data_IF_505662457005
#
_entry.id   IF_505662457005
#
_cell.length_a   1.000
_cell.length_b   1.000
_cell.length_c   1.000
_cell.angle_alpha   90.00
_cell.angle_beta   90.00
_cell.angle_gamma   90.00
#
_symmetry.space_group_name_H-M   'P 1'
#
loop_
_entity.id
_entity.type
_entity.pdbx_description
1 polymer ?
#
# COMPACT_ATOMS: atom_id res chain seq x y z
N UNK A 1 -2.67 11.34 -50.52
CA UNK A 1 -1.55 10.71 -49.33
C UNK A 1 -2.29 9.08 -48.86
N UNK A 2 -1.68 8.52 -48.82
CA UNK A 2 -1.87 6.94 -48.46
C UNK A 2 -2.31 7.10 -46.77
N UNK A 3 -3.27 6.12 -46.52
CA UNK A 3 -3.54 6.08 -45.16
C UNK A 3 -2.40 5.67 -43.98
N UNK A 4 -1.59 5.22 -44.94
CA UNK A 4 0.19 4.72 -43.98
C UNK A 4 0.55 6.23 -43.96
N UNK A 5 0.45 7.21 -44.62
CA UNK A 5 1.38 8.62 -44.40
C UNK A 5 1.02 9.33 -43.42
N UNK A 6 -0.69 9.08 -42.95
CA UNK A 6 -1.31 9.67 -41.92
C UNK A 6 -1.43 9.52 -41.08
N UNK A 7 -0.64 8.11 -40.69
CA UNK A 7 -0.66 7.30 -39.76
C UNK A 7 0.48 7.81 -39.43
N UNK A 8 1.80 8.34 -40.09
CA UNK A 8 2.79 7.99 -39.56
C UNK A 8 3.42 9.40 -39.35
N UNK A 9 2.63 10.22 -40.00
CA UNK A 9 2.58 12.00 -39.75
C UNK A 9 1.94 12.18 -38.50
N UNK A 10 0.94 11.35 -37.89
CA UNK A 10 0.36 11.37 -36.67
C UNK A 10 1.09 11.57 -35.25
N UNK A 11 1.87 10.02 -36.04
CA UNK A 11 3.02 9.53 -35.09
C UNK A 11 3.59 10.56 -34.20
N UNK A 12 4.48 10.82 -35.92
CA UNK A 12 5.69 12.13 -35.72
C UNK A 12 5.23 13.26 -34.80
N UNK A 13 3.90 13.61 -34.97
CA UNK A 13 3.34 15.02 -34.08
C UNK A 13 3.26 14.82 -32.89
N UNK A 14 2.40 13.55 -32.50
CA UNK A 14 2.46 12.96 -30.91
C UNK A 14 3.54 12.97 -30.36
N UNK A 15 5.31 12.51 -30.87
CA UNK A 15 5.91 12.37 -30.46
C UNK A 15 7.04 13.79 -30.24
N UNK A 16 6.59 15.08 -31.10
CA UNK A 16 7.00 15.95 -30.47
C UNK A 16 6.01 17.15 -30.07
N UNK A 17 5.08 16.49 -29.03
CA UNK A 17 4.24 16.79 -28.28
C UNK A 17 3.63 18.00 -29.00
N UNK A 18 3.06 17.68 -30.33
CA UNK A 18 2.04 18.93 -31.16
C UNK A 18 1.03 17.72 -32.18
N UNK A 19 0.21 17.31 -31.04
CA UNK A 19 -0.79 16.83 -31.82
C UNK A 19 -1.70 18.21 -32.64
N UNK A 20 -2.67 17.60 -33.25
CA UNK A 20 -3.49 18.82 -34.49
C UNK A 20 -5.15 18.35 -33.95
N UNK A 21 -5.66 16.87 -33.34
CA UNK A 21 -6.71 16.27 -33.11
C UNK A 21 -7.03 16.26 -31.87
N UNK A 22 -5.93 15.47 -31.32
CA UNK A 22 -5.79 15.54 -29.47
C UNK A 22 -5.26 16.78 -29.32
N UNK A 23 -5.89 16.39 -27.97
CA UNK A 23 -5.40 17.53 -26.73
C UNK A 23 -3.67 17.46 -26.38
N UNK A 24 -3.45 18.73 -26.38
CA UNK A 24 -1.75 18.75 -25.84
C UNK A 24 -1.77 17.97 -24.55
N UNK A 25 -0.48 17.12 -24.39
CA UNK A 25 -0.12 16.32 -23.33
C UNK A 25 -0.65 14.88 -23.55
N UNK A 26 -1.32 14.28 -24.47
CA UNK A 26 -2.10 12.75 -24.48
C UNK A 26 -0.39 12.06 -24.75
N UNK A 27 -0.93 10.97 -24.03
CA UNK A 27 0.84 10.40 -24.24
C UNK A 27 0.73 9.26 -25.90
N UNK A 28 2.13 9.26 -26.60
CA UNK A 28 1.74 8.08 -27.53
C UNK A 28 1.34 6.85 -27.54
N UNK A 29 0.28 6.71 -28.11
CA UNK A 29 -0.35 4.72 -28.15
C UNK A 29 -0.67 4.96 -29.45
N UNK A 30 -1.01 3.55 -29.63
CA UNK A 30 -1.73 3.23 -31.32
C UNK A 30 -3.00 3.70 -31.45
N UNK A 31 -3.49 3.94 -30.51
CA UNK A 31 -5.16 4.11 -30.69
C UNK A 31 -5.29 5.76 -31.02
N UNK A 32 -4.43 6.22 -30.27
CA UNK A 32 -3.96 8.05 -30.39
C UNK A 32 -3.46 8.43 -31.22
N UNK A 33 -2.19 7.57 -31.99
CA UNK A 33 -1.84 7.82 -33.55
C UNK A 33 -2.96 7.31 -34.22
N UNK A 34 -3.99 6.93 -34.06
CA UNK A 34 -5.00 6.42 -35.21
C UNK A 34 -6.28 8.06 -34.88
N UNK A 35 -6.28 8.32 -34.07
CA UNK A 35 -7.28 9.55 -33.45
C UNK A 35 -6.45 10.98 -33.72
N UNK A 36 -5.71 10.92 -33.91
CA UNK A 36 -4.73 11.41 -34.33
C UNK A 36 -4.79 12.17 -35.63
N UNK A 37 -4.72 10.74 -36.31
CA UNK A 37 -4.72 10.63 -37.69
C UNK A 37 -6.52 10.85 -38.58
N UNK A 38 -6.74 11.51 -37.27
CA UNK A 38 -8.65 11.71 -37.61
C UNK A 38 -9.86 10.33 -38.13
N UNK A 39 -9.21 8.96 -37.52
CA UNK A 39 -9.83 7.57 -37.38
C UNK A 39 -9.86 7.58 -36.28
N UNK A 40 -10.78 5.89 -36.37
CA UNK A 40 -11.57 5.27 -35.10
C UNK A 40 -10.21 4.26 -34.55
N UNK A 41 -9.79 3.98 -33.18
CA UNK A 41 -9.32 3.72 -32.61
C UNK A 41 -8.29 2.58 -33.18
N UNK A 42 -9.20 1.93 -33.92
CA UNK A 42 -9.13 0.15 -34.19
C UNK A 42 -8.69 0.52 -35.75
N UNK A 43 -8.75 1.79 -36.19
CA UNK A 43 -8.36 1.53 -37.94
C UNK A 43 -6.85 1.44 -37.91
N UNK A 44 -5.82 1.61 -37.02
CA UNK A 44 -5.22 1.38 -36.85
C UNK A 44 -4.05 -0.39 -36.92
N UNK A 45 -4.61 -1.32 -37.70
CA UNK A 45 -4.36 -2.48 -37.27
C UNK A 45 -3.27 -3.17 -37.47
N UNK A 46 -2.78 -4.15 -36.81
CA UNK A 46 -1.25 -4.98 -37.40
C UNK A 46 -1.42 -5.37 -38.60
N UNK A 47 -2.49 -6.26 -39.21
CA UNK A 47 -2.56 -6.63 -40.90
C UNK A 47 -2.24 -5.65 -41.43
N UNK A 48 -2.70 -4.75 -41.69
CA UNK A 48 -2.40 -3.79 -42.76
C UNK A 48 -1.45 -2.98 -42.18
N UNK A 49 -0.53 -2.65 -40.99
CA UNK A 49 0.27 -2.00 -40.66
C UNK A 49 1.31 -2.40 -39.66
N UNK A 50 1.93 -3.49 -40.17
CA UNK A 50 2.83 -4.37 -39.13
C UNK A 50 4.09 -3.57 -39.16
N UNK A 51 4.79 -2.89 -40.10
CA UNK A 51 5.93 -1.87 -39.82
C UNK A 51 5.65 -1.20 -39.03
N UNK A 52 4.49 -0.18 -39.05
CA UNK A 52 4.16 1.25 -38.26
C UNK A 52 4.30 0.97 -36.58
N UNK A 53 3.13 -0.20 -36.63
CA UNK A 53 2.89 -0.78 -34.83
C UNK A 53 4.60 -1.17 -34.17
N UNK A 54 4.81 -1.80 -35.01
CA UNK A 54 6.28 -2.15 -34.28
C UNK A 54 7.07 -0.97 -33.93
N UNK A 55 7.21 0.20 -34.97
CA UNK A 55 7.99 1.13 -34.69
C UNK A 55 7.34 2.12 -33.34
N UNK A 56 5.84 1.67 -33.59
CA UNK A 56 4.79 2.33 -32.24
C UNK A 56 5.21 1.56 -30.51
N UNK A 57 5.56 0.39 -30.84
CA UNK A 57 5.40 -0.46 -29.96
C UNK A 57 7.31 0.01 -29.15
N UNK A 58 8.06 0.00 -30.44
CA UNK A 58 9.73 -0.01 -29.82
C UNK A 58 9.70 1.46 -29.26
N UNK A 59 8.90 2.65 -29.51
CA UNK A 59 8.90 4.06 -29.03
C UNK A 59 8.64 3.86 -27.58
N UNK A 60 7.08 3.17 -27.43
CA UNK A 60 6.67 3.00 -26.20
C UNK A 60 7.40 2.69 -25.27
N UNK A 61 8.18 1.15 -25.83
CA UNK A 61 9.19 0.61 -25.16
C UNK A 61 10.15 1.51 -24.56
N UNK A 62 11.03 2.64 -25.02
CA UNK A 62 11.98 3.57 -25.01
C UNK A 62 11.62 4.52 -24.05
N UNK A 63 10.28 5.18 -24.31
CA UNK A 63 9.67 5.94 -23.52
C UNK A 63 8.72 5.88 -22.21
N UNK A 64 8.10 4.73 -21.99
CA UNK A 64 7.71 4.64 -21.02
C UNK A 64 8.09 4.97 -19.84
N UNK A 65 8.11 5.60 -19.26
CA UNK A 65 7.84 5.92 -17.38
C UNK A 65 6.74 4.41 -17.22
N UNK A 66 7.27 3.83 -16.72
CA UNK A 66 6.46 2.65 -15.70
C UNK A 66 4.77 2.85 -15.47
N UNK A 67 4.02 2.78 -16.47
CA UNK A 67 2.46 2.75 -16.70
C UNK A 67 2.15 1.04 -15.24
N UNK A 68 1.72 1.54 -14.10
CA UNK A 68 1.25 0.42 -12.97
C UNK A 68 0.12 -0.43 -13.93
N UNK A 69 0.56 -1.44 -14.02
CA UNK A 69 -0.45 -2.47 -14.76
C UNK A 69 -1.90 -2.41 -14.02
N UNK A 70 -3.37 -2.35 -14.73
CA UNK A 70 -4.43 -2.48 -14.27
C UNK A 70 -4.27 -3.53 -13.21
N UNK A 71 -3.83 -4.70 -12.87
CA UNK A 71 -3.33 -5.36 -11.98
C UNK A 71 -2.58 -4.81 -10.57
N UNK A 72 -1.82 -4.17 -11.17
CA UNK A 72 -1.19 -2.96 -9.52
C UNK A 72 -2.16 -2.47 -9.33
N UNK A 73 -2.75 -1.56 -9.85
CA UNK A 73 -4.16 -0.19 -9.29
C UNK A 73 -5.32 -1.09 -8.92
N UNK A 74 -5.31 -2.64 -8.97
CA UNK A 74 -6.38 -3.30 -8.19
C UNK A 74 -5.75 -3.66 -7.06
N UNK A 75 -4.49 -4.32 -6.80
CA UNK A 75 -3.89 -4.93 -5.60
C UNK A 75 -4.05 -3.48 -4.89
N UNK A 76 -3.28 -2.21 -5.38
CA UNK A 76 -3.22 -1.24 -4.73
C UNK A 76 -4.40 -0.47 -3.74
N UNK A 77 -5.93 -0.81 -4.58
CA UNK A 77 -6.88 -0.60 -4.21
C UNK A 77 -7.69 -1.79 -3.29
N UNK A 78 -6.80 -2.68 -3.30
CA UNK A 78 -7.51 -3.65 -2.70
C UNK A 78 -6.93 -3.61 -0.89
N UNK A 79 -5.84 -3.17 -1.18
CA UNK A 79 -4.49 -3.09 0.37
C UNK A 79 -5.37 -1.78 1.02
N UNK A 80 -5.81 -0.30 -0.09
CA UNK A 80 -6.51 1.08 0.55
C UNK A 80 -8.14 0.30 1.25
N UNK A 81 -8.42 -0.57 -0.04
CA UNK A 81 -9.90 -1.17 0.53
C UNK A 81 -9.73 -1.98 2.24
N UNK A 82 -9.05 -2.11 2.64
CA UNK A 82 -8.98 -2.85 3.89
C UNK A 82 -9.93 -1.73 4.81
N UNK A 83 -11.32 -2.17 5.31
CA UNK A 83 -12.56 -1.73 5.44
C UNK A 83 -12.10 -1.02 6.71
N UNK A 84 -12.80 0.13 7.12
CA UNK A 84 -12.95 0.98 8.30
C UNK A 84 -13.44 -0.27 9.24
N UNK A 85 -14.21 -0.91 8.71
CA UNK A 85 -14.65 -2.00 9.46
C UNK A 85 -13.03 -2.88 10.35
N UNK A 86 -13.07 -3.48 9.32
CA UNK A 86 -11.70 -4.37 9.23
C UNK A 86 -10.79 -3.93 10.13
N UNK A 87 -10.54 -2.70 10.20
CA UNK A 87 -9.13 -1.65 11.34
C UNK A 87 -10.14 -1.28 12.11
N UNK A 88 -11.38 -1.27 12.31
CA UNK A 88 -12.49 -1.07 14.11
C UNK A 88 -11.95 -2.66 14.46
N UNK A 89 -12.00 -4.15 13.61
CA UNK A 89 -12.34 -5.16 13.86
C UNK A 89 -10.95 -5.33 14.72
N UNK A 90 -9.73 -5.24 14.50
CA UNK A 90 -8.35 -5.32 14.57
C UNK A 90 -8.39 -4.61 15.95
N UNK A 91 -8.73 -3.14 16.16
CA UNK A 91 -8.61 -2.56 16.77
C UNK A 91 -9.56 -3.32 18.23
N UNK A 92 -10.74 -3.25 17.94
CA UNK A 92 -11.19 -3.95 19.10
C UNK A 92 -10.66 -5.27 20.14
N UNK A 93 -10.12 -5.94 18.92
CA UNK A 93 -9.08 -7.38 19.24
C UNK A 93 -8.02 -6.85 20.19
N UNK A 94 -7.58 -5.83 19.33
CA UNK A 94 -6.10 -5.53 20.07
C UNK A 94 -6.18 -4.96 21.86
N UNK A 95 -7.41 -4.44 21.80
CA UNK A 95 -7.85 -3.50 22.96
C UNK A 95 -8.13 -4.49 23.83
N UNK A 96 -8.85 -5.41 23.70
CA UNK A 96 -9.89 -6.68 24.48
C UNK A 96 -8.54 -7.45 25.32
N UNK A 97 -7.54 -7.68 24.24
CA UNK A 97 -6.00 -8.57 24.67
C UNK A 97 -5.79 -7.55 25.50
N UNK A 98 -4.86 -6.30 25.22
CA UNK A 98 -4.25 -5.15 26.53
C UNK A 98 -5.48 -5.18 27.68
N UNK A 99 -6.75 -5.34 27.71
CA UNK A 99 -7.23 -4.89 29.11
C UNK A 99 -7.15 -6.53 30.12
N UNK A 100 -7.56 -7.46 28.91
CA UNK A 100 -7.13 -8.86 29.95
C UNK A 100 -5.96 -8.80 30.62
N UNK A 101 -4.58 -8.47 29.56
CA UNK A 101 -3.22 -8.88 30.40
C UNK A 101 -3.31 -7.29 31.40
N UNK A 102 -4.25 -6.30 31.47
CA UNK A 102 -3.94 -5.16 32.48
C UNK A 102 -4.44 -5.58 33.60
N UNK A 103 -5.63 -5.89 34.01
CA UNK A 103 -6.73 -7.00 34.63
C UNK A 103 -5.70 -8.43 35.25
N UNK A 104 -4.81 -9.03 34.70
CA UNK A 104 -4.03 -9.59 35.66
C UNK A 104 -2.66 -9.54 35.96
N UNK A 105 -2.43 -8.21 34.95
CA UNK A 105 -1.21 -7.35 36.20
C UNK A 105 -1.80 -6.60 36.97
N UNK A 106 -2.83 -5.93 37.45
CA UNK A 106 -3.43 -5.67 38.72
C UNK A 106 -3.33 -6.78 39.63
N UNK A 107 -3.86 -7.61 39.12
CA UNK A 107 -4.35 -9.22 40.26
C UNK A 107 -3.32 -9.61 40.52
N UNK A 108 -2.18 -9.59 40.08
CA UNK A 108 -0.60 -9.73 40.35
C UNK A 108 -0.06 -8.66 41.04
N UNK A 109 -0.03 -7.43 41.17
CA UNK A 109 0.46 -6.59 42.21
C UNK A 109 -0.61 -6.70 43.32
N UNK A 110 -1.48 -7.31 43.53
CA UNK A 110 -2.85 -6.79 44.70
C UNK A 110 -2.05 -8.08 45.60
N UNK A 111 -1.43 -9.13 44.61
CA UNK A 111 -0.90 -11.07 45.35
C UNK A 111 0.20 -10.41 45.83
N UNK A 112 0.44 -9.54 45.47
CA UNK A 112 2.40 -9.44 45.87
C UNK A 112 2.42 -7.96 46.87
N UNK A 113 1.71 -7.08 46.83
CA UNK A 113 1.56 -6.15 48.02
C UNK A 113 0.79 -7.00 49.29
N UNK A 114 0.12 -7.60 49.06
CA UNK A 114 -0.43 -8.40 50.25
C UNK A 114 0.35 -9.47 50.91
N UNK A 115 1.20 -10.33 49.76
CA UNK A 115 2.86 -10.98 49.90
C UNK A 115 3.76 -9.63 50.83
N UNK A 116 4.09 -8.89 50.70
CA UNK A 116 5.31 -8.03 50.76
C UNK A 116 4.63 -7.59 52.28
N UNK A 117 3.41 -6.83 52.66
CA UNK A 117 3.25 -6.66 53.39
C UNK A 117 2.59 -8.03 54.66
N UNK A 118 2.74 -8.87 54.78
CA UNK A 118 2.83 -10.19 55.06
C UNK A 118 4.46 -10.31 55.86
N UNK A 119 5.21 -10.27 54.48
CA UNK A 119 6.19 -10.79 54.96
C UNK A 119 7.08 -9.64 56.30
N UNK A 120 7.10 -8.27 55.38
CA UNK A 120 6.87 -7.11 56.70
C UNK A 120 6.65 -7.52 57.92
N UNK A 121 5.41 -7.95 58.00
CA UNK A 121 4.95 -7.75 59.80
C UNK A 121 5.86 -9.05 60.15
N UNK A 122 6.06 -10.05 59.49
CA UNK A 122 6.80 -11.52 60.19
C UNK A 122 7.81 -10.57 61.10
N UNK A 123 8.86 -10.05 59.40
CA UNK A 123 9.97 -9.09 59.64
C UNK A 123 10.05 -8.63 61.40
N UNK A 124 9.07 -7.62 61.38
CA UNK A 124 8.49 -6.81 62.32
C UNK A 124 8.55 -7.62 63.63
N UNK A 125 7.42 -8.81 64.01
CA UNK A 125 7.59 -9.50 64.92
C UNK A 125 8.99 -10.45 65.04
N UNK A 126 9.38 -10.68 64.35
CA UNK A 126 11.07 -11.31 64.76
C UNK A 126 11.94 -10.56 65.26
N UNK A 127 12.12 -8.83 64.75
CA UNK A 127 13.24 -8.12 65.33
C UNK A 127 12.62 -7.60 66.04
N UNK A 128 11.03 -7.67 66.66
CA UNK A 128 10.22 -7.35 68.43
C UNK A 128 10.65 -7.90 69.30
N UNK A 129 10.50 -9.76 69.33
CA UNK A 129 10.96 -10.24 69.73
C UNK A 129 12.45 -10.32 70.47
N UNK A 130 12.28 -9.85 71.65
CA UNK A 130 14.19 -9.49 72.40
C UNK A 130 14.72 -10.95 72.65
N UNK A 131 15.32 -11.48 71.75
CA UNK A 131 16.45 -12.18 71.63
C UNK A 131 16.41 -12.69 73.04
N UNK A 132 16.20 -13.64 74.22
CA UNK A 132 16.37 -14.15 75.68
C UNK A 132 17.87 -14.44 75.22
N UNK A 133 18.97 -13.80 75.65
CA UNK A 133 20.58 -13.55 75.47
C UNK A 133 20.45 -14.53 76.52
N UNK A 134 20.66 -15.79 76.91
CA UNK A 134 20.20 -16.66 78.34
C UNK A 134 21.81 -16.61 78.35
N UNK A 135 22.21 -15.24 79.84
CA UNK A 135 23.51 -15.44 79.53
C UNK A 135 23.99 -16.89 81.17
N UNK A 136 24.65 -17.82 80.50
CA UNK A 136 25.44 -18.39 81.33
C UNK A 136 26.97 -17.43 82.31
#
# INVERSE_FOLDING_TARGET
>A
MSAEQRFRQAFERLKAGHPRVLEHGKPVTQNNVAREAGCDPSALRKARFPALIREIQAYLELHQEPIPSKRQTAFKQRRAKRSVADRLKDACLQRDAAQSLLTSAHRRIIELSEQVQSLQHQLDEVLTKPTRISRN
#
